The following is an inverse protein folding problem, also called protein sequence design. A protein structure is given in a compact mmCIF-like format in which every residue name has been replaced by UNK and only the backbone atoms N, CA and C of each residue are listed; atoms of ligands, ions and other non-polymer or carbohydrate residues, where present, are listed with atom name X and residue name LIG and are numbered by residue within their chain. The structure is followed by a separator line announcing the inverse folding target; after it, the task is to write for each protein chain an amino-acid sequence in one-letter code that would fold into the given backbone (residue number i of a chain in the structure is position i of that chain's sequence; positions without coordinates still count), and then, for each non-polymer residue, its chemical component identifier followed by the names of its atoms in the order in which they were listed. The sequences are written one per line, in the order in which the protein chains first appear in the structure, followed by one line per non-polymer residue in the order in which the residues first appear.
data_IF_620627243221
#
_entry.id   IF_620627243221
#
_cell.length_a   1.000
_cell.length_b   1.000
_cell.length_c   1.000
_cell.angle_alpha   90.00
_cell.angle_beta   90.00
_cell.angle_gamma   90.00
#
_symmetry.space_group_name_H-M   'P 1'
#
loop_
_entity.id
_entity.type
_entity.pdbx_description
1 polymer ?
#
# COMPACT_ATOMS: atom_id res chain seq x y z
N UNK A 1 11.21 28.02 -6.87
CA UNK A 1 10.67 26.65 -5.65
C UNK A 1 10.08 25.89 -6.89
N UNK A 2 9.60 24.98 -6.46
CA UNK A 2 8.97 24.04 -7.41
C UNK A 2 7.55 23.67 -6.36
N UNK A 3 6.26 23.95 -7.38
CA UNK A 3 5.26 24.19 -7.01
C UNK A 3 4.56 23.07 -6.74
N UNK A 4 4.18 22.67 -5.31
CA UNK A 4 3.73 21.47 -4.96
C UNK A 4 2.55 20.96 -5.95
N UNK A 5 1.89 19.51 -5.84
CA UNK A 5 1.38 19.12 -7.17
C UNK A 5 -0.04 19.15 -6.48
N UNK A 6 -1.15 19.42 -7.15
CA UNK A 6 -2.57 19.66 -7.72
C UNK A 6 -3.44 19.60 -8.48
N UNK A 7 -4.59 18.99 -7.72
CA UNK A 7 -5.27 18.87 -9.27
C UNK A 7 -5.87 20.18 -9.94
N UNK A 8 -5.94 20.25 -11.20
CA UNK A 8 -6.47 21.24 -11.74
C UNK A 8 -7.59 21.43 -12.32
N UNK A 9 -8.47 20.21 -12.98
CA UNK A 9 -9.92 19.93 -13.17
C UNK A 9 -10.31 18.46 -12.68
N UNK A 10 -11.57 18.42 -13.15
CA UNK A 10 -12.11 17.25 -12.62
C UNK A 10 -13.11 16.86 -14.01
N UNK A 11 -13.11 15.86 -14.54
CA UNK A 11 -14.48 15.66 -15.80
C UNK A 11 -14.97 14.37 -15.72
N UNK A 12 -15.84 14.09 -16.68
CA UNK A 12 -16.23 13.04 -16.38
C UNK A 12 -15.24 12.03 -18.15
N UNK A 13 -15.00 10.82 -17.95
CA UNK A 13 -14.36 10.22 -18.44
C UNK A 13 -14.78 9.63 -19.20
N UNK A 14 -14.98 9.30 -20.75
CA UNK A 14 -15.34 8.22 -21.50
C UNK A 14 -15.13 7.35 -21.49
N UNK A 15 -15.39 5.98 -21.21
CA UNK A 15 -15.19 4.50 -21.61
C UNK A 15 -14.05 4.05 -22.03
N UNK A 16 -14.29 4.72 -23.54
CA UNK A 16 -13.17 4.56 -24.55
C UNK A 16 -11.58 5.27 -24.31
N UNK A 17 -11.51 6.01 -23.31
CA UNK A 17 -10.66 6.72 -22.88
C UNK A 17 -9.82 6.15 -21.83
N UNK A 18 -10.60 5.30 -20.78
CA UNK A 18 -9.75 4.76 -19.63
C UNK A 18 -8.83 3.78 -19.68
N UNK A 19 -7.78 4.07 -18.87
CA UNK A 19 -6.70 2.84 -19.30
C UNK A 19 -6.36 2.18 -18.49
N UNK A 20 -6.32 2.75 -17.09
CA UNK A 20 -6.27 1.94 -15.60
C UNK A 20 -7.43 1.41 -14.99
N UNK A 21 -8.60 2.10 -15.47
CA UNK A 21 -10.34 1.26 -14.72
C UNK A 21 -11.10 1.18 -15.72
N UNK A 22 -11.69 0.53 -15.63
CA UNK A 22 -13.07 0.29 -16.14
C UNK A 22 -14.29 0.21 -15.19
N UNK A 23 -15.48 0.89 -15.44
CA UNK A 23 -16.78 0.16 -14.89
C UNK A 23 -17.73 -0.63 -15.56
N UNK A 24 -18.11 -1.45 -14.45
CA UNK A 24 -18.74 -2.55 -15.17
C UNK A 24 -19.78 -2.43 -14.53
N UNK A 25 -20.92 -3.46 -15.40
CA UNK A 25 -22.27 -3.97 -15.07
C UNK A 25 -22.21 -5.65 -14.29
N UNK A 26 -22.38 -5.97 -13.39
CA UNK A 26 -22.54 -7.04 -12.60
C UNK A 26 -23.96 -8.21 -12.73
N UNK A 27 -24.01 -8.73 -13.35
CA UNK A 27 -25.36 -9.38 -12.88
C UNK A 27 -24.97 -10.65 -11.84
N UNK A 28 -26.14 -10.90 -10.83
CA UNK A 28 -26.07 -11.91 -10.03
C UNK A 28 -26.97 -12.51 -9.84
N UNK A 29 -27.46 -13.34 -9.31
CA UNK A 29 -28.51 -13.72 -8.69
C UNK A 29 -28.46 -13.89 -7.05
N UNK A 30 -29.40 -13.31 -6.08
CA UNK A 30 -29.25 -13.32 -4.82
C UNK A 30 -29.63 -14.85 -4.68
N UNK A 31 -29.99 -15.11 -2.91
CA UNK A 31 -30.28 -15.98 -2.10
C UNK A 31 -31.74 -16.93 -2.79
N UNK A 32 -32.92 -15.89 -3.53
CA UNK A 32 -33.82 -16.30 -4.05
C UNK A 32 -33.93 -16.22 -5.37
N UNK A 33 -33.13 -16.42 -5.60
CA UNK A 33 -32.91 -16.38 -7.28
C UNK A 33 -33.11 -15.35 -8.34
N UNK A 34 -33.04 -14.22 -7.44
CA UNK A 34 -33.85 -12.91 -7.94
C UNK A 34 -32.86 -12.10 -8.52
N UNK A 35 -32.94 -11.79 -10.26
CA UNK A 35 -31.69 -11.30 -11.00
C UNK A 35 -31.87 -9.90 -10.60
N UNK A 36 -30.41 -9.28 -10.00
CA UNK A 36 -29.89 -7.74 -10.01
C UNK A 36 -28.49 -7.77 -10.21
N UNK A 37 -28.49 -6.42 -9.97
CA UNK A 37 -27.57 -5.46 -11.10
C UNK A 37 -26.59 -4.66 -9.88
N UNK A 38 -25.19 -4.76 -9.90
CA UNK A 38 -23.97 -4.21 -9.29
C UNK A 38 -23.49 -3.52 -9.94
N UNK A 39 -22.78 -2.12 -9.83
CA UNK A 39 -21.77 -1.18 -10.70
C UNK A 39 -20.59 -1.31 -9.95
N UNK A 40 -19.70 -1.57 -10.47
CA UNK A 40 -18.29 -1.86 -10.13
C UNK A 40 -17.18 -1.25 -10.94
N UNK A 41 -16.07 -0.97 -10.08
CA UNK A 41 -14.71 -0.35 -10.88
C UNK A 41 -14.18 -1.75 -10.57
N UNK A 42 -13.09 -1.97 -12.13
CA UNK A 42 -12.06 -2.60 -12.15
C UNK A 42 -11.02 -2.02 -12.54
N UNK A 43 -9.84 -2.97 -12.21
CA UNK A 43 -8.80 -2.41 -12.40
C UNK A 43 -8.08 -3.42 -13.98
N UNK A 44 -7.66 -2.29 -14.72
CA UNK A 44 -7.18 -3.04 -15.92
C UNK A 44 -5.65 -3.72 -15.92
N UNK A 45 -5.13 -3.09 -15.19
CA UNK A 45 -3.68 -4.12 -15.08
C UNK A 45 -3.18 -5.07 -14.26
N UNK A 46 -4.47 -5.84 -13.68
CA UNK A 46 -4.36 -7.70 -13.04
C UNK A 46 -3.42 -8.29 -14.04
N UNK A 47 -2.71 -8.90 -13.83
CA UNK A 47 -2.26 -10.14 -14.33
C UNK A 47 -3.36 -11.12 -14.70
N UNK A 48 -2.60 -11.93 -15.82
CA UNK A 48 -4.08 -12.92 -16.18
C UNK A 48 -3.66 -13.86 -15.58
N UNK A 49 -4.64 -14.33 -15.10
CA UNK A 49 -4.85 -16.05 -13.78
C UNK A 49 -4.04 -16.73 -14.83
N UNK A 50 -2.89 -17.84 -14.39
CA UNK A 50 -2.22 -18.42 -14.97
C UNK A 50 -2.37 -20.30 -14.40
N UNK A 51 -2.22 -21.26 -14.46
CA UNK A 51 -1.70 -22.86 -13.81
C UNK A 51 -1.46 -22.34 -12.46
N UNK A 52 -0.41 -21.82 -12.29
CA UNK A 52 0.76 -21.56 -11.32
C UNK A 52 0.21 -20.45 -10.54
N UNK A 53 -0.59 -19.81 -10.93
CA UNK A 53 -1.23 -18.15 -10.03
C UNK A 53 -2.39 -17.68 -10.65
N UNK A 54 -3.58 -18.87 -10.01
CA UNK A 54 -4.67 -18.92 -10.54
C UNK A 54 -5.59 -17.78 -9.89
N UNK A 55 -5.37 -16.86 -8.76
CA UNK A 55 -6.03 -16.30 -8.69
C UNK A 55 -4.79 -14.77 -8.29
N UNK A 56 -4.50 -13.94 -9.33
CA UNK A 56 -3.40 -12.90 -9.20
C UNK A 56 -4.00 -12.11 -8.52
N UNK A 57 -3.35 -11.46 -7.94
CA UNK A 57 -3.50 -10.10 -6.96
C UNK A 57 -2.74 -8.63 -7.82
N UNK A 58 -3.78 -8.02 -8.16
CA UNK A 58 -3.28 -6.46 -8.77
C UNK A 58 -1.93 -6.03 -7.90
N UNK A 59 -1.87 -5.42 -6.82
CA UNK A 59 -0.57 -4.92 -6.35
C UNK A 59 -0.32 -5.75 -4.60
N UNK A 60 0.66 -5.09 -4.79
CA UNK A 60 1.73 -5.09 -2.88
C UNK A 60 1.45 -4.33 -2.13
N UNK A 61 0.98 -4.20 -0.87
CA UNK A 61 1.59 -2.88 -0.02
C UNK A 61 2.61 -3.20 1.21
N UNK A 62 3.34 -2.61 1.69
CA UNK A 62 4.81 -3.13 2.49
C UNK A 62 5.17 -2.90 3.17
N UNK A 63 4.47 -3.70 4.20
CA UNK A 63 4.55 -3.14 5.85
C UNK A 63 6.48 -3.23 5.85
N UNK A 64 7.26 -2.80 5.72
CA UNK A 64 9.30 -2.68 6.13
C UNK A 64 8.93 -1.95 7.64
N UNK A 65 10.15 -3.00 7.65
CA UNK A 65 10.62 -2.45 9.55
C UNK A 65 12.30 -2.49 9.28
N UNK A 66 12.44 -0.77 9.67
CA UNK A 66 13.83 -1.05 9.69
C UNK A 66 13.73 -0.96 11.11
N UNK A 67 15.07 -2.37 11.16
CA UNK A 67 15.58 -2.43 12.80
C UNK A 67 17.00 -2.67 12.73
N UNK A 68 17.66 -3.09 13.86
CA UNK A 68 20.07 -2.97 13.95
C UNK A 68 19.91 -1.50 13.48
N UNK A 69 18.91 -0.69 14.63
CA UNK A 69 19.90 1.40 14.34
C UNK A 69 19.84 1.19 16.56
N UNK A 70 20.53 2.69 16.40
CA UNK A 70 20.70 2.89 17.65
C UNK A 70 18.78 3.26 17.81
N UNK A 71 17.81 2.37 18.54
CA UNK A 71 16.57 2.77 18.90
C UNK A 71 15.55 1.68 18.49
N UNK A 72 14.15 1.72 19.11
CA UNK A 72 13.00 1.14 18.40
C UNK A 72 13.16 1.29 16.93
N UNK A 73 12.01 -0.30 16.86
CA UNK A 73 11.97 -0.64 15.41
C UNK A 73 10.89 0.86 14.64
N UNK A 74 11.17 0.30 13.63
CA UNK A 74 10.86 2.02 12.68
C UNK A 74 10.14 1.11 11.52
N UNK A 75 8.85 1.65 11.03
CA UNK A 75 8.00 1.10 9.85
C UNK A 75 8.33 2.57 9.36
N UNK A 76 8.27 1.89 7.58
CA UNK A 76 8.82 3.00 6.27
C UNK A 76 7.48 3.36 6.21
N UNK A 77 7.12 4.86 6.04
CA UNK A 77 5.65 5.28 5.31
C UNK A 77 6.32 6.56 4.14
N UNK A 78 5.48 6.79 3.27
CA UNK A 78 5.73 7.56 2.36
C UNK A 78 4.57 8.71 2.65
N UNK A 79 4.75 9.61 1.61
CA UNK A 79 3.92 10.97 1.42
C UNK A 79 3.98 10.86 0.07
N UNK A 80 2.68 10.61 -0.48
CA UNK A 80 2.19 10.44 -1.86
C UNK A 80 1.04 11.69 -2.42
N UNK A 81 0.75 12.38 -3.39
CA UNK A 81 -0.35 13.13 -3.55
C UNK A 81 -0.86 12.09 -4.77
N UNK A 82 -1.96 11.68 -4.13
CA UNK A 82 -2.95 11.03 -4.47
C UNK A 82 -4.19 12.14 -5.55
N UNK A 83 -4.14 12.24 -6.65
CA UNK A 83 -4.63 12.94 -7.70
C UNK A 83 -6.45 12.66 -7.47
N UNK A 84 -6.55 11.23 -7.34
CA UNK A 84 -7.86 10.63 -6.86
C UNK A 84 -8.75 11.80 -5.69
N UNK A 85 -7.81 11.51 -4.58
CA UNK A 85 -8.27 12.26 -3.33
C UNK A 85 -7.97 13.79 -3.62
N UNK A 86 -7.18 14.14 -3.66
CA UNK A 86 -7.01 16.14 -4.66
C UNK A 86 -5.61 16.19 -3.48
N UNK A 87 -5.27 15.76 -2.42
CA UNK A 87 -4.20 16.02 -1.66
C UNK A 87 -3.46 14.68 -1.24
N UNK A 88 -2.27 15.25 -0.44
CA UNK A 88 -1.38 14.21 0.17
C UNK A 88 -1.77 13.71 1.18
N UNK A 89 -1.44 12.27 1.04
CA UNK A 89 -1.89 10.97 1.51
C UNK A 89 -0.51 10.27 2.14
N UNK A 90 -0.43 9.64 3.33
CA UNK A 90 0.79 9.14 4.36
C UNK A 90 -0.01 7.82 3.83
N UNK A 91 0.95 7.23 3.34
CA UNK A 91 0.79 5.57 2.36
C UNK A 91 1.88 4.40 3.17
N UNK A 92 1.98 3.39 3.04
CA UNK A 92 2.49 2.48 3.00
C UNK A 92 3.40 2.69 1.76
N UNK A 93 4.47 1.83 1.41
CA UNK A 93 5.11 1.72 0.18
C UNK A 93 4.28 0.29 -0.43
N UNK A 94 3.97 1.03 -1.89
CA UNK A 94 3.14 -0.29 -2.60
C UNK A 94 2.99 0.27 -3.80
N UNK A 95 2.79 -1.05 -4.76
CA UNK A 95 2.84 -1.21 -6.28
C UNK A 95 2.36 -2.48 -6.82
N UNK A 96 2.09 -2.14 -8.13
CA UNK A 96 1.69 -3.16 -8.86
C UNK A 96 2.48 -4.59 -8.72
N UNK A 97 2.29 -5.76 -9.16
CA UNK A 97 2.90 -6.67 -9.32
C UNK A 97 2.79 -6.96 -10.66
N UNK A 98 3.71 -7.50 -11.35
CA UNK A 98 3.68 -7.12 -12.96
C UNK A 98 3.80 -9.07 -13.48
N UNK A 99 3.64 -9.65 -14.24
CA UNK A 99 3.37 -10.47 -15.29
C UNK A 99 4.65 -11.37 -15.07
N UNK A 100 4.44 -12.01 -14.09
CA UNK A 100 5.54 -13.36 -13.75
C UNK A 100 6.09 -13.07 -13.10
N UNK A 101 6.26 -11.96 -12.21
CA UNK A 101 6.31 -12.30 -10.81
C UNK A 101 5.81 -12.23 -9.49
N UNK A 102 6.65 -12.60 -8.27
CA UNK A 102 5.72 -13.06 -7.31
C UNK A 102 5.40 -11.94 -6.34
N UNK A 103 4.04 -11.66 -5.50
CA UNK A 103 3.90 -10.80 -4.54
C UNK A 103 5.40 -10.49 -3.80
N UNK A 104 5.98 -11.21 -3.51
CA UNK A 104 7.30 -11.07 -2.49
C UNK A 104 8.68 -9.93 -3.68
N UNK A 105 8.40 -10.47 -4.59
CA UNK A 105 9.62 -10.23 -5.88
C UNK A 105 9.19 -8.69 -5.93
N UNK A 106 7.85 -8.25 -6.17
CA UNK A 106 7.10 -7.22 -6.16
C UNK A 106 7.34 -6.22 -5.29
N UNK A 107 7.02 -6.75 -3.61
CA UNK A 107 7.56 -5.86 -2.86
C UNK A 107 8.57 -5.45 -2.31
N UNK A 108 9.43 -6.26 -3.11
CA UNK A 108 11.43 -5.86 -2.46
C UNK A 108 11.66 -4.64 -3.59
N UNK A 109 11.24 -4.51 -4.89
CA UNK A 109 11.29 -4.43 -5.92
C UNK A 109 10.91 -2.66 -5.82
N UNK A 110 9.72 -2.49 -5.55
CA UNK A 110 8.49 -1.34 -5.18
C UNK A 110 9.49 -0.55 -4.25
N UNK A 111 9.68 -1.70 -2.72
CA UNK A 111 10.54 -0.55 -1.58
C UNK A 111 11.95 -0.28 -2.22
N UNK A 112 12.23 -0.81 -2.88
CA UNK A 112 13.24 -0.34 -3.55
C UNK A 112 13.63 1.12 -4.61
N UNK A 113 12.38 0.92 -5.43
CA UNK A 113 12.00 2.35 -6.03
C UNK A 113 11.55 3.00 -5.57
N UNK A 114 10.47 3.37 -4.64
CA UNK A 114 9.52 4.31 -4.29
C UNK A 114 10.59 4.78 -2.83
N UNK A 115 11.64 4.24 -2.29
CA UNK A 115 12.14 4.44 -0.75
C UNK A 115 13.78 4.47 -1.12
N UNK A 116 14.37 4.00 -1.87
CA UNK A 116 15.77 3.32 -1.87
C UNK A 116 15.95 2.23 -0.82
N UNK A 117 15.28 1.82 0.42
CA UNK A 117 15.51 1.01 1.21
C UNK A 117 15.46 -0.15 0.51
N UNK A 118 16.80 -1.02 0.88
CA UNK A 118 17.26 -2.45 0.73
C UNK A 118 16.76 -2.97 1.75
N UNK A 119 15.22 -3.82 1.29
CA UNK A 119 14.55 -4.80 2.24
C UNK A 119 14.63 -6.32 2.02
N UNK A 120 14.66 -7.22 2.71
CA UNK A 120 14.05 -9.05 2.64
C UNK A 120 12.98 -8.99 3.19
N UNK A 121 12.30 -9.89 2.24
CA UNK A 121 11.29 -11.09 2.99
C UNK A 121 11.52 -11.51 4.04
N UNK A 122 10.81 -10.91 5.25
CA UNK A 122 10.81 -11.29 6.88
C UNK A 122 10.90 -12.92 6.84
N UNK A 123 12.04 -13.38 7.29
CA UNK A 123 12.25 -14.51 7.58
C UNK A 123 11.68 -14.92 9.04
N UNK A 124 10.76 -14.58 9.39
CA UNK A 124 10.27 -14.75 10.71
C UNK A 124 9.29 -16.36 10.82
N UNK A 125 10.32 -16.91 11.20
CA UNK A 125 10.09 -18.19 11.47
C UNK A 125 8.20 -19.12 11.68
N UNK A 126 8.27 -18.48 11.74
CA UNK A 126 5.91 -18.25 12.16
C UNK A 126 5.63 -18.08 10.81
N UNK A 127 4.81 -18.94 10.47
CA UNK A 127 4.00 -18.92 9.37
C UNK A 127 3.55 -18.18 9.41
N UNK A 128 3.01 -17.12 10.60
CA UNK A 128 2.39 -15.45 10.72
C UNK A 128 3.17 -14.24 10.04
N UNK A 129 3.82 -14.51 9.26
CA UNK A 129 4.44 -13.28 8.68
C UNK A 129 4.63 -13.82 6.95
N UNK A 130 3.92 -14.90 6.63
CA UNK A 130 4.01 -14.95 5.34
C UNK A 130 3.19 -13.91 4.44
N UNK A 131 2.65 -13.07 3.29
CA UNK A 131 2.20 -12.43 2.09
C UNK A 131 0.62 -12.82 3.16
N UNK A 132 0.29 -11.80 3.37
CA UNK A 132 -1.39 -11.79 3.34
C UNK A 132 -1.94 -12.42 2.85
N UNK A 133 -3.62 -13.38 3.26
CA UNK A 133 -4.42 -13.58 1.81
C UNK A 133 -4.48 -12.40 0.94
N UNK A 134 -5.09 -13.00 0.03
CA UNK A 134 -5.57 -11.63 -0.72
C UNK A 134 -6.85 -10.77 -0.08
N UNK A 135 -6.59 -9.48 0.11
CA UNK A 135 -7.11 -8.40 0.39
C UNK A 135 -7.66 -7.86 -0.60
N UNK A 136 -9.35 -7.22 -0.29
CA UNK A 136 -9.33 -6.57 -0.94
C UNK A 136 -10.36 -4.69 -0.63
N UNK A 137 -9.40 -3.47 -1.46
CA UNK A 137 -9.08 -2.37 -0.89
C UNK A 137 -10.69 -2.14 -0.66
N UNK A 138 -11.27 -2.17 -1.21
CA UNK A 138 -12.81 -1.31 -1.17
C UNK A 138 -14.16 -2.42 -1.80
N UNK A 139 -14.26 -3.85 -1.38
CA UNK A 139 -15.26 -4.83 -2.34
C UNK A 139 -16.55 -3.91 -2.41
N UNK A 140 -17.07 -3.15 -2.11
CA UNK A 140 -18.59 -2.61 -2.39
C UNK A 140 -18.39 -1.55 -3.48
N UNK A 141 -17.03 -0.89 -3.93
CA UNK A 141 -16.90 -0.35 -4.57
C UNK A 141 -16.51 -0.79 -6.11
N UNK A 142 -15.41 -1.89 -5.89
CA UNK A 142 -14.80 -2.32 -7.21
C UNK A 142 -14.11 -3.62 -6.38
N UNK A 143 -13.42 -4.46 -7.24
CA UNK A 143 -12.66 -6.14 -7.36
C UNK A 143 -11.05 -5.70 -7.25
N UNK A 144 -10.39 -4.75 -6.72
CA UNK A 144 -8.91 -4.02 -6.62
C UNK A 144 -8.45 -4.98 -5.64
N UNK A 145 -7.40 -5.55 -5.76
CA UNK A 145 -7.27 -6.46 -4.55
C UNK A 145 -5.38 -6.59 -4.14
N UNK A 146 -5.08 -6.97 -3.10
CA UNK A 146 -3.65 -6.81 -2.87
C UNK A 146 -3.27 -7.91 -1.70
N UNK A 147 -1.87 -8.07 -1.73
CA UNK A 147 -1.48 -8.70 -0.50
C UNK A 147 -0.52 -8.04 0.65
N UNK A 148 -0.28 -7.95 1.65
CA UNK A 148 0.47 -7.47 2.46
C UNK A 148 1.87 -8.16 2.45
N UNK A 149 2.78 -7.56 1.98
CA UNK A 149 4.40 -8.44 2.15
C UNK A 149 5.13 -7.57 3.55
N UNK A 150 5.78 -8.13 4.35
CA UNK A 150 6.56 -7.63 5.69
C UNK A 150 7.91 -7.92 5.10
N UNK A 151 8.69 -6.62 5.28
CA UNK A 151 10.00 -7.03 5.20
C UNK A 151 10.97 -6.37 5.97
N UNK A 152 12.10 -7.04 6.46
CA UNK A 152 12.84 -6.46 7.25
C UNK A 152 13.92 -6.02 6.60
N UNK A 153 13.84 -4.66 6.98
CA UNK A 153 15.29 -3.44 6.54
C UNK A 153 15.97 -3.44 7.81
N UNK A 154 17.45 -3.54 7.27
CA UNK A 154 18.58 -3.74 8.46
C UNK A 154 19.18 -2.24 8.63
N UNK A 155 18.87 -1.57 9.54
CA UNK A 155 19.07 -0.20 9.42
C UNK A 155 20.84 0.07 9.79
N UNK A 156 21.58 -1.38 9.79
CA UNK A 156 23.28 -1.33 9.95
C UNK A 156 23.70 -1.43 8.14
N UNK A 157 22.70 -1.91 7.79
CA UNK A 157 23.55 -1.49 5.83
C UNK A 157 23.56 0.01 5.45
N UNK A 158 25.15 -0.22 5.46
CA UNK A 158 25.30 1.12 4.47
C UNK A 158 24.51 1.92 3.46
N UNK A 159 23.63 1.28 2.44
CA UNK A 159 22.52 1.40 1.71
C UNK A 159 21.52 2.06 2.22
N UNK A 160 21.07 1.53 3.47
CA UNK A 160 19.88 2.01 4.50
C UNK A 160 20.13 3.64 4.70
N UNK A 161 21.14 3.68 4.98
CA UNK A 161 21.59 5.11 5.70
C UNK A 161 20.96 6.09 5.05
N UNK A 162 20.82 7.29 5.50
CA UNK A 162 20.64 8.68 5.40
C UNK A 162 21.22 8.95 4.22
N UNK A 163 21.23 9.63 2.96
CA UNK A 163 21.36 10.22 2.07
C UNK A 163 22.20 9.06 1.18
N UNK A 164 22.19 7.85 1.41
CA UNK A 164 22.84 7.18 0.66
C UNK A 164 21.66 6.28 -0.27
N UNK A 165 20.35 6.16 0.18
CA UNK A 165 18.72 5.58 -0.64
C UNK A 165 18.89 6.63 -1.40
N UNK A 166 18.39 5.73 -2.65
CA UNK A 166 18.26 6.44 -4.02
C UNK A 166 17.39 6.08 -4.77
N UNK A 167 15.93 6.24 -4.19
CA UNK A 167 14.54 6.12 -4.97
C UNK A 167 14.15 6.48 -6.60
N UNK A 168 14.09 5.36 -7.45
CA UNK A 168 13.47 5.69 -8.59
C UNK A 168 12.53 5.45 -9.19
N UNK A 169 11.61 6.75 -8.93
CA UNK A 169 10.27 6.73 -9.34
C UNK A 169 10.13 6.47 -10.64
N UNK A 170 8.79 5.96 -10.90
CA UNK A 170 8.59 5.73 -11.98
C UNK A 170 7.73 7.06 -12.61
N UNK A 171 7.71 7.19 -13.81
CA UNK A 171 6.89 7.96 -14.66
C UNK A 171 5.24 8.18 -13.83
N UNK A 172 4.97 9.48 -12.98
CA UNK A 172 3.47 9.56 -12.63
C UNK A 172 3.60 9.12 -11.30
N UNK A 173 4.84 8.41 -10.39
CA UNK A 173 4.74 8.59 -9.14
C UNK A 173 4.98 9.78 -8.43
N UNK A 174 4.08 9.89 -7.20
CA UNK A 174 4.53 11.37 -6.89
C UNK A 174 4.75 11.64 -5.08
N UNK A 175 5.28 10.23 -5.12
CA UNK A 175 6.28 10.24 -3.87
C UNK A 175 7.16 11.85 -3.60
N UNK A 176 6.56 12.43 -2.78
CA UNK A 176 7.01 13.84 -1.88
C UNK A 176 8.17 13.20 -0.87
N UNK A 177 8.08 12.49 0.43
CA UNK A 177 8.59 12.22 0.96
C UNK A 177 8.70 10.52 1.43
N UNK A 178 10.19 9.94 2.07
CA UNK A 178 10.23 8.91 2.53
C UNK A 178 10.10 9.12 4.00
N UNK A 179 9.99 8.70 4.88
CA UNK A 179 9.92 8.54 6.68
C UNK A 179 10.14 7.49 7.12
N UNK A 180 10.17 7.41 8.30
CA UNK A 180 10.12 6.12 9.13
C UNK A 180 9.53 6.69 10.68
N UNK A 181 8.25 5.53 10.80
CA UNK A 181 8.21 6.25 12.39
C UNK A 181 8.48 4.61 13.27
N UNK A 182 8.54 4.78 14.81
CA UNK A 182 8.56 4.08 15.81
C UNK A 182 7.67 3.23 15.66
N UNK A 183 7.41 1.82 15.89
CA UNK A 183 5.87 0.90 15.74
C UNK A 183 5.46 1.11 16.84
N UNK A 184 5.99 1.61 17.79
CA UNK A 184 5.26 1.80 19.31
C UNK A 184 4.74 3.61 19.16
N UNK A 185 5.13 4.32 18.41
CA UNK A 185 4.49 5.24 18.20
C UNK A 185 3.26 5.74 17.20
N UNK A 186 3.32 4.46 16.31
CA UNK A 186 2.68 4.83 15.18
C UNK A 186 0.80 5.55 14.92
N UNK A 187 0.31 5.13 16.37
CA UNK A 187 -1.10 5.21 16.34
C UNK A 187 -1.23 7.20 16.71
N UNK A 188 -0.17 7.63 18.11
CA UNK A 188 -0.04 8.64 18.14
C UNK A 188 0.06 9.72 16.90
N UNK A 189 1.14 9.43 15.63
CA UNK A 189 1.58 9.91 14.77
C UNK A 189 0.45 9.98 13.50
N UNK A 190 -0.30 8.82 13.63
CA UNK A 190 -0.81 8.65 12.66
C UNK A 190 -2.09 9.89 12.90
N UNK A 191 -2.34 9.95 14.03
CA UNK A 191 -3.59 11.24 15.05
C UNK A 191 -2.76 12.30 14.26
N UNK A 192 -1.52 12.84 14.69
CA UNK A 192 -0.63 13.77 14.68
C UNK A 192 -0.84 14.56 13.17
N UNK A 193 -0.24 13.41 12.18
CA UNK A 193 -0.35 13.56 10.46
C UNK A 193 -1.57 13.72 10.09
N UNK A 194 -2.96 13.37 10.64
CA UNK A 194 -4.66 13.57 10.42
C UNK A 194 -5.01 14.90 10.78
N UNK A 195 -4.31 15.51 12.52
CA UNK A 195 -5.45 16.40 12.73
C UNK A 195 -4.63 17.42 12.99
N UNK A 196 -2.96 17.38 12.94
CA UNK A 196 -2.27 18.75 13.23
C UNK A 196 -1.73 19.25 11.77
N UNK A 197 -1.74 18.27 11.03
CA UNK A 197 -0.47 18.49 10.00
C UNK A 197 -1.16 18.42 8.71
N UNK A 198 -2.96 17.79 9.06
CA UNK A 198 -3.70 17.71 7.63
C UNK A 198 -3.21 17.21 6.37
N UNK A 199 -2.41 16.12 6.62
CA UNK A 199 -2.37 15.10 5.67
C UNK A 199 -4.02 13.98 5.55
N UNK A 200 -4.17 13.34 4.67
CA UNK A 200 -4.75 12.36 4.57
C UNK A 200 -4.21 11.27 5.03
N UNK A 201 -4.69 10.06 5.16
CA UNK A 201 -4.52 8.73 6.12
C UNK A 201 -5.16 7.52 4.98
N UNK A 202 -4.55 6.35 4.04
CA UNK A 202 -4.37 5.57 3.74
C UNK A 202 -5.08 4.95 5.18
N UNK A 203 -6.30 4.08 4.54
CA UNK A 203 -6.71 3.02 5.47
C UNK A 203 -6.35 1.84 6.12
N UNK A 204 -5.01 1.36 5.40
CA UNK A 204 -4.14 0.48 6.04
C UNK A 204 -3.22 1.07 6.91
N UNK A 205 -2.85 2.32 6.53
CA UNK A 205 -1.70 2.54 7.76
C UNK A 205 -2.82 2.79 8.81
N UNK A 206 -3.69 3.70 8.78
CA UNK A 206 -5.04 3.92 9.67
C UNK A 206 -5.26 2.59 10.40
N UNK A 207 -5.86 1.64 9.98
CA UNK A 207 -6.39 0.17 10.22
C UNK A 207 -4.87 -0.59 10.96
N UNK A 208 -3.99 -0.29 10.84
CA UNK A 208 -2.26 -0.68 11.24
C UNK A 208 -2.32 -0.14 12.52
N UNK A 209 -2.53 1.20 12.91
CA UNK A 209 -1.96 1.88 13.93
C UNK A 209 -3.31 1.83 14.81
N UNK A 210 -4.83 1.48 14.70
CA UNK A 210 -5.73 1.20 15.51
C UNK A 210 -5.65 0.11 16.03
N UNK A 211 -5.65 -1.10 14.85
CA UNK A 211 -4.86 -2.17 15.09
C UNK A 211 -3.79 -2.81 16.39
N UNK A 212 -2.73 -1.71 16.02
CA UNK A 212 -1.65 -2.11 16.90
C UNK A 212 -2.14 -1.45 18.64
N UNK A 213 -3.07 -0.51 18.58
CA UNK A 213 -3.30 0.44 19.68
C UNK A 213 -4.37 -0.20 20.54
N UNK A 214 -5.43 -0.99 19.92
CA UNK A 214 -5.98 -2.21 20.19
C UNK A 214 -5.49 -3.50 21.03
N UNK A 215 -4.20 -4.13 20.48
CA UNK A 215 -3.48 -4.87 20.65
C UNK A 215 -2.78 -4.09 22.27
N UNK A 216 -2.50 -3.38 22.20
CA UNK A 216 -1.81 -2.56 23.45
C UNK A 216 -3.05 -2.78 24.55
N UNK A 217 -4.12 -2.33 24.21
CA UNK A 217 -5.10 -1.77 24.99
C UNK A 217 -5.74 -3.40 25.38
N UNK A 218 -6.31 -4.13 25.18
CA UNK A 218 -6.94 -5.62 24.86
C UNK A 218 -6.01 -6.82 25.33
N UNK A 219 -4.85 -6.78 24.95
CA UNK A 219 -4.32 -8.53 24.54
C UNK A 219 -3.10 -8.11 25.54
N UNK A 220 -2.77 -6.84 26.75
CA UNK A 220 -1.20 -6.70 27.07
C UNK A 220 -0.38 -6.79 26.72
N UNK A 221 -0.46 -6.93 25.63
CA UNK A 221 1.35 -6.93 25.14
C UNK A 221 2.23 -6.07 25.24
N UNK A 222 3.26 -6.13 26.43
CA UNK A 222 4.13 -5.63 26.53
C UNK A 222 5.23 -5.09 25.28
#
# INVERSE_FOLDING_TARGET
MSSLPRVVSRKPLPHNQAQWTKLVQVTYQDADGTSRIWESAECTTRPPATKDNPDPVDGVDIVAVVSNTEGPPRIVLIKQFRPAVGCTVIELPAGLVDAGESVEQAAVRELREETGYAGKVSASTAASLAPSPTLYADPGFGNNNLQVVYLDVDGSDPHNQDGQRQPQLEEGELVQEVFTVPLADLFEMVRKFAYEDGYAIDARVGTLAEGMEMAKRYLSLK
#
